data_IF_831517702271
#
_entry.id   IF_831517702271
#
_cell.length_a   1.000
_cell.length_b   1.000
_cell.length_c   1.000
_cell.angle_alpha   90.00
_cell.angle_beta   90.00
_cell.angle_gamma   90.00
#
_symmetry.space_group_name_H-M   'P 1'
#
loop_
_entity.id
_entity.type
_entity.pdbx_description
1 polymer ?
#
# COMPACT_ATOMS: atom_id res chain seq x y z
N UNK A 1 6.76 35.50 -5.21
CA UNK A 1 7.74 34.83 -4.26
C UNK A 1 8.25 33.46 -4.99
N UNK A 2 9.35 33.37 -5.18
CA UNK A 2 10.15 32.29 -5.97
C UNK A 2 10.30 30.94 -5.46
N UNK A 3 9.49 29.83 -6.02
CA UNK A 3 9.73 28.96 -5.45
C UNK A 3 11.11 28.15 -5.24
N UNK A 4 12.01 27.76 -4.20
CA UNK A 4 13.07 27.43 -3.91
C UNK A 4 13.22 26.22 -4.42
N UNK A 5 13.31 25.78 -5.71
CA UNK A 5 13.07 25.05 -6.35
C UNK A 5 14.67 23.70 -6.37
N UNK A 6 14.88 23.38 -4.82
CA UNK A 6 15.87 22.48 -4.45
C UNK A 6 15.54 21.35 -5.46
N UNK A 7 16.68 20.97 -5.88
CA UNK A 7 16.88 19.90 -7.08
C UNK A 7 16.03 18.69 -6.24
N UNK A 8 15.31 17.81 -7.04
CA UNK A 8 14.89 16.73 -6.22
C UNK A 8 15.79 15.50 -6.61
N UNK A 9 16.07 14.46 -5.24
CA UNK A 9 17.02 14.14 -4.70
C UNK A 9 17.03 12.85 -5.89
N UNK A 10 17.93 12.00 -5.82
CA UNK A 10 18.69 11.18 -7.38
C UNK A 10 17.53 9.92 -6.71
N UNK A 11 17.61 8.97 -5.67
CA UNK A 11 16.08 8.29 -5.57
C UNK A 11 14.93 8.88 -5.82
N UNK A 12 14.38 9.80 -5.91
CA UNK A 12 12.93 10.16 -6.27
C UNK A 12 13.11 10.52 -8.04
N UNK A 13 14.58 10.75 -8.51
CA UNK A 13 14.83 11.08 -10.32
C UNK A 13 14.61 9.45 -10.57
N UNK A 14 15.10 8.65 -9.93
CA UNK A 14 15.26 7.01 -10.42
C UNK A 14 14.27 6.08 -10.62
N UNK A 15 13.46 6.81 -9.35
CA UNK A 15 11.75 6.45 -9.35
C UNK A 15 10.95 7.00 -10.27
N UNK A 16 10.82 8.27 -10.65
CA UNK A 16 10.25 8.54 -11.52
C UNK A 16 10.67 8.12 -12.93
N UNK A 17 12.11 7.94 -13.19
CA UNK A 17 12.35 7.00 -14.55
C UNK A 17 11.86 5.71 -15.32
N UNK A 18 11.80 5.20 -13.97
CA UNK A 18 10.97 3.48 -13.86
C UNK A 18 9.50 4.09 -14.79
N UNK A 19 8.91 5.22 -14.96
CA UNK A 19 7.94 5.02 -15.50
C UNK A 19 8.10 5.58 -16.93
N UNK A 20 9.10 5.56 -17.35
CA UNK A 20 9.06 5.36 -19.09
C UNK A 20 8.78 4.33 -19.62
N UNK A 21 8.81 3.29 -19.40
CA UNK A 21 8.24 2.14 -20.21
C UNK A 21 6.90 1.67 -20.05
N UNK A 22 6.31 2.64 -18.93
CA UNK A 22 4.20 2.39 -18.94
C UNK A 22 4.68 0.94 -18.17
N UNK A 23 3.24 0.83 -18.23
CA UNK A 23 2.72 -0.11 -17.41
C UNK A 23 2.64 -1.73 -18.43
N UNK A 24 2.67 -3.18 -18.37
CA UNK A 24 2.74 -3.95 -19.09
C UNK A 24 0.53 -4.23 -19.57
N UNK A 25 0.49 -4.74 -20.72
CA UNK A 25 -0.01 -4.81 -21.06
C UNK A 25 -1.38 -6.20 -20.12
N UNK A 26 -0.69 -7.44 -19.94
CA UNK A 26 -1.06 -8.72 -18.89
C UNK A 26 -0.89 -8.19 -17.73
N UNK A 27 -2.16 -8.56 -17.01
CA UNK A 27 -1.68 -9.06 -15.48
C UNK A 27 -0.73 -9.44 -14.87
N UNK A 28 -0.86 -10.73 -15.96
CA UNK A 28 0.80 -11.99 -15.58
C UNK A 28 2.15 -11.41 -15.52
N UNK A 29 2.68 -9.89 -16.72
CA UNK A 29 3.59 -9.61 -17.06
C UNK A 29 4.08 -8.35 -15.98
N UNK A 30 2.69 -8.14 -15.22
CA UNK A 30 2.75 -6.66 -14.54
C UNK A 30 3.08 -7.09 -12.95
N UNK A 31 4.10 -6.33 -12.27
CA UNK A 31 4.89 -6.44 -11.13
C UNK A 31 3.74 -5.18 -9.98
N UNK A 32 3.36 -6.23 -8.86
CA UNK A 32 2.45 -5.77 -7.47
C UNK A 32 3.68 -5.46 -6.65
N UNK A 33 3.39 -4.07 -5.76
CA UNK A 33 3.91 -4.31 -4.49
C UNK A 33 2.45 -3.81 -3.64
N UNK A 34 2.61 -4.77 -2.86
CA UNK A 34 1.47 -4.91 -1.90
C UNK A 34 2.08 -3.98 -0.67
N UNK A 35 1.52 -3.48 -0.05
CA UNK A 35 1.92 -2.80 1.37
C UNK A 35 1.10 -2.54 2.29
N UNK A 36 0.97 -2.32 3.60
CA UNK A 36 0.91 -1.93 4.85
C UNK A 36 1.22 -0.64 5.78
N UNK A 37 0.63 -0.18 6.33
CA UNK A 37 1.23 0.74 6.93
C UNK A 37 0.83 1.08 8.29
N UNK A 38 1.85 0.71 9.51
CA UNK A 38 1.43 1.01 11.06
C UNK A 38 1.45 2.66 11.07
N UNK A 39 0.30 3.32 11.86
CA UNK A 39 0.23 4.67 12.17
C UNK A 39 0.05 5.13 13.04
N UNK A 40 0.59 6.40 14.08
CA UNK A 40 0.02 7.07 14.80
C UNK A 40 -1.28 7.37 15.27
N UNK A 41 -1.99 7.03 14.30
CA UNK A 41 -3.86 7.14 14.31
C UNK A 41 -4.18 8.06 12.47
N UNK A 42 -5.75 8.17 12.22
CA UNK A 42 -5.55 8.59 11.26
C UNK A 42 -5.81 10.04 10.16
N UNK A 43 -5.48 10.94 10.98
CA UNK A 43 -5.53 12.23 10.68
C UNK A 43 -4.30 12.40 9.29
N UNK A 44 -4.61 12.42 8.37
CA UNK A 44 -3.32 12.89 7.62
C UNK A 44 -1.97 13.98 7.85
N UNK A 45 -2.72 14.90 8.11
CA UNK A 45 -1.87 16.02 8.49
C UNK A 45 -0.74 15.97 10.02
N UNK A 46 -1.62 14.98 11.06
CA UNK A 46 -0.58 15.07 12.47
C UNK A 46 -0.17 13.66 12.35
N UNK A 47 -1.04 12.41 12.07
CA UNK A 47 -0.58 11.81 12.54
C UNK A 47 0.84 10.95 11.60
N UNK A 48 1.69 10.69 11.72
CA UNK A 48 3.03 9.73 11.50
C UNK A 48 3.20 8.24 10.77
N UNK A 49 3.70 7.97 9.96
CA UNK A 49 3.60 6.45 9.42
C UNK A 49 4.91 5.43 10.43
N UNK A 50 4.94 4.39 11.40
CA UNK A 50 5.52 4.36 12.12
C UNK A 50 6.14 3.31 11.90
N UNK A 51 5.67 2.09 10.97
CA UNK A 51 6.29 1.21 10.08
C UNK A 51 5.77 1.06 8.51
N UNK A 52 6.52 0.34 7.93
CA UNK A 52 5.89 0.01 6.18
C UNK A 52 6.48 -1.74 5.75
N UNK A 53 5.16 -2.31 5.62
CA UNK A 53 5.55 -3.34 5.10
C UNK A 53 5.03 -3.68 4.23
N UNK A 54 6.06 -4.41 3.08
CA UNK A 54 5.49 -4.52 1.80
C UNK A 54 6.16 -5.70 1.23
N UNK A 55 5.28 -6.35 0.28
CA UNK A 55 5.48 -7.71 -0.67
C UNK A 55 5.80 -7.33 -1.85
N UNK A 56 6.49 -7.57 -3.09
CA UNK A 56 6.21 -7.93 -4.06
C UNK A 56 5.47 -9.16 -4.53
N UNK A 57 4.86 -8.83 -6.05
CA UNK A 57 4.25 -9.87 -6.31
C UNK A 57 4.75 -9.98 -7.94
N UNK A 58 5.16 -11.14 -8.75
CA UNK A 58 5.67 -10.66 -9.92
C UNK A 58 5.27 -11.96 -10.40
N UNK A 59 4.96 -12.32 -11.71
CA UNK A 59 4.60 -13.75 -12.42
C UNK A 59 3.65 -14.45 -11.54
N UNK A 60 2.32 -13.73 -10.95
CA UNK A 60 1.56 -14.68 -10.04
C UNK A 60 2.64 -15.25 -8.56
N UNK A 61 3.71 -14.53 -8.42
CA UNK A 61 3.88 -15.42 -7.40
C UNK A 61 4.69 -13.98 -6.05
N UNK A 62 4.26 -14.59 -4.70
CA UNK A 62 5.20 -13.38 -3.86
C UNK A 62 6.67 -13.55 -3.58
N UNK A 63 7.51 -12.70 -3.74
CA UNK A 63 8.85 -12.76 -3.93
C UNK A 63 9.26 -12.67 -2.32
N UNK A 64 8.85 -13.49 -1.92
CA UNK A 64 9.18 -13.71 -0.10
C UNK A 64 10.94 -13.18 0.47
N UNK A 65 11.76 -13.28 -0.71
CA UNK A 65 13.00 -13.06 -0.52
C UNK A 65 13.15 -11.38 -0.26
N UNK A 66 12.33 -10.88 -1.17
CA UNK A 66 12.19 -9.59 -1.10
C UNK A 66 11.20 -8.82 -0.52
N UNK A 67 10.92 -9.48 0.76
CA UNK A 67 9.89 -8.61 1.59
C UNK A 67 10.87 -7.84 2.16
N UNK A 68 9.83 -6.34 2.54
CA UNK A 68 10.23 -5.59 3.01
C UNK A 68 9.49 -4.85 4.29
N UNK A 69 10.55 -4.43 5.17
CA UNK A 69 9.89 -3.79 6.38
C UNK A 69 10.81 -3.38 7.24
N UNK A 70 10.43 -1.82 7.30
CA UNK A 70 10.83 -0.74 8.02
C UNK A 70 10.23 -0.29 9.02
N UNK A 71 11.17 0.19 10.26
CA UNK A 71 10.39 1.10 11.15
C UNK A 71 11.06 2.60 11.22
N UNK A 72 9.95 3.52 11.39
CA UNK A 72 10.67 4.93 11.51
C UNK A 72 10.32 5.43 12.27
N UNK A 73 11.67 6.70 12.66
CA UNK A 73 11.95 7.44 13.31
C UNK A 73 10.72 8.96 13.48
N UNK A 74 9.97 8.26 14.89
CA UNK A 74 9.03 9.82 14.46
C UNK A 74 8.94 10.49 15.80
N UNK A 75 8.61 11.76 16.14
CA UNK A 75 9.19 12.34 17.48
C UNK A 75 7.15 12.23 17.71
N UNK A 76 6.09 11.94 16.80
CA UNK A 76 5.22 11.70 17.62
C UNK A 76 4.74 10.44 17.80
N UNK A 77 4.18 9.99 19.03
CA UNK A 77 3.38 8.78 19.55
C UNK A 77 1.92 9.38 20.21
N UNK A 78 1.56 8.03 19.59
CA UNK A 78 0.08 8.13 20.53
C UNK A 78 -0.05 6.10 21.31
N UNK A 79 0.15 6.48 22.57
CA UNK A 79 -0.33 5.26 23.51
C UNK A 79 -1.43 4.80 23.21
N UNK A 80 -2.48 5.17 22.45
CA UNK A 80 -3.61 4.54 22.41
C UNK A 80 -3.48 3.07 21.29
N UNK A 81 -2.46 3.72 20.04
CA UNK A 81 -2.27 2.68 18.68
C UNK A 81 -1.85 1.76 19.02
N UNK A 82 -0.32 2.12 20.79
CA UNK A 82 0.33 0.89 20.48
C UNK A 82 -0.64 -0.46 20.98
N UNK A 83 -1.62 -0.01 21.57
CA UNK A 83 -2.20 -1.41 21.75
C UNK A 83 -2.98 -2.37 20.80
N UNK A 84 -2.90 -1.83 19.63
CA UNK A 84 -3.48 -2.26 18.00
C UNK A 84 -2.14 -3.03 17.52
N UNK A 85 -0.95 -1.96 17.30
CA UNK A 85 0.19 -2.46 16.53
C UNK A 85 1.36 -3.06 16.89
N UNK A 86 1.48 -2.57 18.50
CA UNK A 86 2.68 -3.24 19.34
C UNK A 86 4.15 -2.00 19.63
N UNK A 87 3.88 -1.16 18.63
CA UNK A 87 5.05 -0.05 18.26
C UNK A 87 5.55 0.84 19.25
N UNK A 88 6.11 0.35 20.27
CA UNK A 88 6.78 1.30 21.51
C UNK A 88 7.35 2.26 21.13
N UNK A 89 7.18 3.47 21.42
CA UNK A 89 7.51 4.52 21.52
C UNK A 89 9.44 4.26 21.75
N UNK A 90 9.46 3.80 22.69
CA UNK A 90 11.58 3.05 23.09
C UNK A 90 11.38 1.81 23.06
N UNK A 91 12.44 0.90 22.57
CA UNK A 91 11.98 -0.12 22.61
C UNK A 91 13.61 -0.72 21.78
N UNK A 92 13.92 -2.02 21.14
CA UNK A 92 15.05 -2.61 20.44
C UNK A 92 14.70 -2.36 18.79
N UNK A 93 13.61 -2.26 18.70
CA UNK A 93 13.35 -1.91 17.19
C UNK A 93 14.22 -1.17 16.81
N UNK A 94 15.60 -1.25 15.55
CA UNK A 94 15.86 -0.28 15.20
C UNK A 94 14.87 0.46 14.10
N UNK A 95 15.07 1.74 13.94
CA UNK A 95 14.35 2.90 13.55
C UNK A 95 15.47 3.83 12.51
N UNK A 96 14.99 3.58 10.93
CA UNK A 96 15.50 4.68 10.21
C UNK A 96 15.13 6.08 10.36
N UNK A 97 15.24 7.18 10.00
CA UNK A 97 14.66 8.21 9.20
C UNK A 97 13.72 8.42 8.27
N UNK A 98 12.66 8.91 8.49
CA UNK A 98 11.50 9.06 7.53
C UNK A 98 11.68 9.04 6.03
N UNK A 99 12.66 9.57 5.86
CA UNK A 99 13.34 10.02 4.00
C UNK A 99 14.40 9.06 3.72
N UNK A 100 15.07 8.22 4.83
CA UNK A 100 15.72 6.91 4.25
C UNK A 100 14.52 6.19 4.54
N UNK A 101 13.45 5.64 4.96
CA UNK A 101 12.34 4.21 4.71
C UNK A 101 11.94 4.77 3.27
N UNK A 102 11.60 6.11 2.94
CA UNK A 102 10.81 6.66 1.96
C UNK A 102 11.60 6.42 0.52
N UNK A 103 13.14 6.52 0.75
CA UNK A 103 14.01 6.32 0.06
C UNK A 103 13.93 4.72 -0.61
N UNK A 104 13.95 4.13 0.28
CA UNK A 104 14.03 2.65 0.27
C UNK A 104 12.74 2.27 -0.13
N UNK A 105 11.33 2.30 -0.16
CA UNK A 105 10.12 2.18 -0.35
C UNK A 105 10.17 2.46 -1.65
N UNK A 106 10.38 3.43 -2.16
CA UNK A 106 10.29 3.74 -3.96
C UNK A 106 11.19 3.27 -4.25
N UNK A 107 12.27 3.06 -4.16
CA UNK A 107 13.01 2.00 -5.01
C UNK A 107 12.75 0.39 -5.09
N UNK A 108 11.28 -0.34 -3.76
CA UNK A 108 10.62 -0.98 -4.35
C UNK A 108 9.72 -1.02 -5.29
N UNK A 109 8.96 0.51 -4.94
CA UNK A 109 8.23 0.15 -5.81
C UNK A 109 7.96 0.58 -7.29
N UNK A 110 9.44 1.43 -7.67
CA UNK A 110 9.42 1.38 -9.25
C UNK A 110 7.99 2.19 -9.74
N UNK A 111 8.05 1.34 -11.27
CA UNK A 111 6.55 1.39 -12.04
C UNK A 111 6.05 0.00 -11.79
N UNK A 112 5.42 -0.22 -10.37
CA UNK A 112 4.72 -1.44 -10.01
C UNK A 112 3.81 -0.90 -9.33
N UNK A 113 2.78 -1.93 -10.10
CA UNK A 113 1.07 -1.48 -9.31
C UNK A 113 0.78 -1.66 -7.74
N UNK A 114 0.91 -0.45 -7.34
CA UNK A 114 0.50 -0.27 -5.57
C UNK A 114 -0.90 -1.42 -5.48
N UNK A 115 -0.61 -1.96 -3.94
CA UNK A 115 -1.72 -2.68 -3.98
C UNK A 115 -1.90 -2.36 -2.48
N UNK A 116 -3.40 -2.22 -1.46
CA UNK A 116 -3.20 -2.01 -0.23
C UNK A 116 -4.72 -2.45 -0.13
N UNK A 117 -5.16 -3.01 1.12
CA UNK A 117 -6.51 -2.94 1.74
C UNK A 117 -6.86 -1.58 1.95
N UNK A 118 -7.51 -0.96 1.86
CA UNK A 118 -8.02 0.47 1.71
C UNK A 118 -6.94 1.09 1.14
N UNK A 119 -6.34 0.89 0.44
CA UNK A 119 -5.55 1.92 -0.55
C UNK A 119 -5.32 3.46 -0.26
N UNK A 120 -6.62 4.34 -0.42
CA UNK A 120 -6.51 5.65 0.25
C UNK A 120 -5.54 5.90 1.49
N UNK A 121 -5.98 4.98 2.14
CA UNK A 121 -5.01 5.73 3.32
C UNK A 121 -3.74 5.37 3.05
N UNK A 122 -3.20 4.31 3.11
CA UNK A 122 -1.84 4.43 3.25
C UNK A 122 -1.13 4.85 2.09
N UNK A 123 -1.54 5.46 0.61
CA UNK A 123 -1.06 6.22 -0.24
C UNK A 123 -1.21 7.56 0.50
N UNK A 124 -2.34 7.69 1.03
CA UNK A 124 -2.67 9.37 1.34
C UNK A 124 -1.41 9.93 2.50
N UNK A 125 -1.23 8.55 3.65
CA UNK A 125 -0.27 8.88 4.13
C UNK A 125 1.32 9.00 4.21
N UNK A 126 1.67 8.19 3.14
CA UNK A 126 2.99 8.17 2.54
C UNK A 126 2.87 9.63 1.22
N UNK A 127 1.88 9.71 1.03
CA UNK A 127 1.77 11.08 0.27
C UNK A 127 1.84 12.66 0.90
N UNK A 128 1.41 12.51 2.26
CA UNK A 128 1.70 13.50 3.00
C UNK A 128 3.47 13.32 3.86
N UNK A 129 3.79 11.86 4.30
CA UNK A 129 5.39 11.57 4.36
C UNK A 129 6.07 12.44 3.12
N UNK A 130 6.10 12.07 2.22
CA UNK A 130 6.33 12.96 0.82
C UNK A 130 6.34 14.26 0.74
N UNK A 131 5.34 14.69 0.93
CA UNK A 131 5.31 16.33 1.17
C UNK A 131 6.00 17.09 1.92
N UNK A 132 6.27 16.44 3.24
CA UNK A 132 6.48 16.94 4.23
C UNK A 132 8.70 17.25 4.19
N UNK A 133 8.97 16.26 2.97
CA UNK A 133 10.08 16.18 2.77
C UNK A 133 10.33 17.12 0.94
N UNK A 134 9.36 17.97 0.85
CA UNK A 134 9.33 18.82 0.00
C UNK A 134 9.50 17.73 -1.60
N UNK A 135 9.19 16.60 -1.10
CA UNK A 135 8.61 15.26 -2.64
C UNK A 135 7.21 15.36 -3.52
N UNK A 136 7.44 15.34 -4.72
CA UNK A 136 6.08 14.95 -5.29
C UNK A 136 5.04 13.76 -4.48
N UNK A 137 4.21 13.53 -5.40
CA UNK A 137 3.56 12.34 -4.38
C UNK A 137 3.59 10.77 -5.65
N UNK A 138 3.44 9.74 -4.69
CA UNK A 138 3.81 8.82 -5.84
C UNK A 138 2.74 8.46 -7.16
N UNK A 139 3.31 7.98 -7.91
CA UNK A 139 2.73 8.36 -9.49
C UNK A 139 2.53 6.54 -9.92
N UNK A 140 2.57 5.53 -8.74
CA UNK A 140 2.02 4.29 -9.12
C UNK A 140 0.36 4.51 -9.44
N UNK A 141 -0.18 3.26 -10.21
CA UNK A 141 -1.46 3.20 -10.32
C UNK A 141 -1.54 2.24 -9.29
N UNK A 142 -3.05 2.42 -8.39
CA UNK A 142 -2.85 1.73 -7.05
C UNK A 142 -4.27 1.13 -7.47
N UNK A 143 -4.62 0.24 -6.68
CA UNK A 143 -5.01 -1.13 -6.30
C UNK A 143 -6.00 -1.14 -4.54
N UNK A 144 -6.91 -1.23 -4.58
CA UNK A 144 -7.67 -1.21 -3.34
C UNK A 144 -8.14 -2.95 -3.13
N UNK A 145 -7.77 -4.01 -2.31
CA UNK A 145 -8.37 -5.19 -2.22
C UNK A 145 -10.02 -5.26 -1.96
N UNK A 146 -10.28 -4.16 -0.70
CA UNK A 146 -11.76 -4.42 -0.39
C UNK A 146 -12.17 -4.12 -1.89
N UNK A 147 -12.25 -3.43 -2.60
CA UNK A 147 -13.02 -2.60 -3.64
C UNK A 147 -12.94 -4.12 -4.90
N UNK A 148 -11.89 -4.69 -4.62
CA UNK A 148 -11.64 -5.65 -5.74
C UNK A 148 -12.14 -6.68 -5.51
N UNK A 149 -12.77 -7.36 -4.04
CA UNK A 149 -12.95 -8.23 -3.19
C UNK A 149 -14.44 -7.94 -3.69
N UNK A 150 -15.30 -7.18 -3.14
CA UNK A 150 -16.52 -6.73 -3.74
C UNK A 150 -16.87 -6.85 -5.09
N UNK A 151 -16.23 -6.76 -6.07
CA UNK A 151 -15.94 -7.15 -7.51
C UNK A 151 -16.08 -8.41 -8.20
N UNK A 152 -15.40 -9.18 -7.19
CA UNK A 152 -15.35 -10.75 -7.27
C UNK A 152 -16.52 -11.11 -6.84
N UNK A 153 -17.71 -10.17 -5.85
CA UNK A 153 -18.70 -11.33 -5.05
C UNK A 153 -20.10 -11.17 -6.51
N UNK A 154 -20.81 -12.61 -6.41
CA UNK A 154 -21.97 -12.32 -7.36
C UNK A 154 -22.43 -10.92 -6.83
N UNK A 155 -23.33 -10.52 -7.54
CA UNK A 155 -24.12 -9.05 -7.92
C UNK A 155 -25.19 -9.14 -6.52
N UNK A 156 -25.53 -10.22 -6.16
CA UNK A 156 -26.59 -9.82 -4.63
C UNK A 156 -26.08 -10.16 -3.56
N UNK A 157 -24.61 -10.37 -3.45
CA UNK A 157 -23.72 -10.27 -2.34
C UNK A 157 -22.65 -9.17 -2.04
N UNK A 158 -22.96 -8.22 -3.09
CA UNK A 158 -22.28 -6.75 -3.29
C UNK A 158 -22.79 -6.03 -2.87
N UNK A 159 -21.63 -5.12 -1.27
CA UNK A 159 -21.84 -4.49 -0.77
C UNK A 159 -22.05 -3.08 -1.22
N UNK A 160 -23.14 -2.48 -1.20
CA UNK A 160 -23.61 -0.42 -1.90
C UNK A 160 -22.69 0.05 -0.92
N UNK A 161 -22.90 -0.36 -0.14
CA UNK A 161 -22.34 0.45 0.95
C UNK A 161 -21.67 0.00 2.20
N UNK A 162 -20.50 0.71 2.83
CA UNK A 162 -19.14 0.34 3.56
C UNK A 162 -18.34 -0.58 2.78
N UNK A 163 -17.43 -0.94 3.78
CA UNK A 163 -16.06 -1.80 2.89
C UNK A 163 -16.58 -3.33 3.82
N UNK A 164 -15.66 -4.19 2.92
CA UNK A 164 -14.89 -5.52 4.07
C UNK A 164 -13.58 -5.17 4.29
N UNK A 165 -13.32 -5.75 5.79
CA UNK A 165 -12.13 -5.30 6.54
C UNK A 165 -11.25 -6.35 6.62
N UNK A 166 -9.85 -6.32 5.97
CA UNK A 166 -8.99 -7.10 5.85
C UNK A 166 -9.85 -8.56 6.77
N UNK A 167 -10.12 -8.75 8.11
CA UNK A 167 -10.62 -9.70 8.76
C UNK A 167 -11.23 -10.10 7.79
N UNK A 168 -12.29 -10.03 7.40
CA UNK A 168 -13.57 -10.34 6.80
C UNK A 168 -13.00 -11.41 5.31
N UNK A 169 -11.68 -10.34 4.79
CA UNK A 169 -11.17 -10.69 3.52
C UNK A 169 -10.27 -12.19 3.92
N UNK A 170 -9.58 -12.64 4.99
CA UNK A 170 -8.77 -13.57 5.81
C UNK A 170 -10.10 -14.40 6.06
N UNK A 171 -11.41 -14.12 6.67
CA UNK A 171 -12.17 -15.35 6.64
C UNK A 171 -12.54 -16.24 5.62
N UNK A 172 -13.21 -14.82 4.81
CA UNK A 172 -13.27 -15.84 3.15
C UNK A 172 -12.66 -16.29 2.49
N UNK A 173 -11.26 -16.43 2.57
CA UNK A 173 -10.28 -17.14 2.32
C UNK A 173 -9.49 -17.94 2.99
N UNK A 174 -10.12 -18.64 3.94
CA UNK A 174 -9.40 -19.34 5.11
C UNK A 174 -8.41 -18.93 5.20
N UNK A 175 -7.65 -17.75 5.22
CA UNK A 175 -6.26 -17.29 5.55
C UNK A 175 -6.00 -17.04 7.32
N UNK A 176 -4.81 -17.77 7.48
CA UNK A 176 -4.52 -17.53 9.25
C UNK A 176 -3.44 -16.19 9.08
N UNK A 177 -4.24 -15.67 10.41
CA UNK A 177 -4.06 -14.49 10.94
C UNK A 177 -3.16 -14.33 11.69
N UNK A 178 -1.75 -14.96 11.53
CA UNK A 178 -0.36 -14.58 12.16
C UNK A 178 0.10 -13.41 11.90
N UNK A 179 0.75 -13.08 12.65
CA UNK A 179 1.09 -11.58 12.96
C UNK A 179 0.42 -10.28 12.46
N UNK A 180 -0.73 -10.32 12.35
CA UNK A 180 -1.81 -9.54 12.50
C UNK A 180 -2.03 -8.44 13.12
N UNK A 181 -1.88 -6.90 12.59
CA UNK A 181 -1.50 -5.72 12.87
C UNK A 181 0.35 -5.46 13.24
N UNK A 182 1.04 -6.20 12.28
CA UNK A 182 1.94 -5.95 11.53
C UNK A 182 1.95 -4.97 10.08
N UNK A 183 2.76 -4.17 9.75
CA UNK A 183 2.57 -3.70 8.00
C UNK A 183 3.11 -4.88 7.81
N UNK A 184 3.92 -5.81 7.98
CA UNK A 184 4.42 -7.00 7.05
C UNK A 184 3.51 -7.87 6.79
N UNK A 185 2.83 -8.60 7.95
CA UNK A 185 1.46 -9.26 8.29
C UNK A 185 0.97 -9.17 7.50
N UNK A 186 0.23 -7.65 7.48
CA UNK A 186 -1.36 -7.30 7.18
C UNK A 186 -0.78 -7.22 5.24
N UNK A 187 0.27 -6.84 5.04
CA UNK A 187 0.98 -6.99 4.03
C UNK A 187 0.35 -8.01 3.33
N UNK A 188 1.18 -8.94 3.81
CA UNK A 188 0.93 -10.59 3.42
C UNK A 188 -0.35 -11.05 3.48
N UNK A 189 -0.73 -10.98 4.46
CA UNK A 189 -3.02 -11.29 4.05
C UNK A 189 -3.03 -10.76 2.97
N UNK A 190 -2.62 -9.33 2.76
CA UNK A 190 -3.32 -8.74 1.76
C UNK A 190 -3.12 -9.61 0.46
N UNK A 191 -1.36 -9.67 0.23
CA UNK A 191 -0.68 -10.45 -1.20
C UNK A 191 -2.09 -11.75 -1.40
N UNK A 192 -1.76 -12.45 -0.45
CA UNK A 192 -2.43 -13.98 -1.02
C UNK A 192 -4.23 -13.61 -1.56
N UNK A 193 -4.95 -12.58 -0.40
CA UNK A 193 -6.22 -12.05 -0.24
C UNK A 193 -6.04 -11.40 -2.22
N UNK A 194 -5.27 -10.64 -2.68
CA UNK A 194 -5.34 -10.12 -3.87
C UNK A 194 -5.10 -11.30 -4.97
N UNK A 195 -4.18 -12.14 -5.03
CA UNK A 195 -3.76 -13.32 -5.77
C UNK A 195 -5.15 -14.18 -5.65
N UNK A 196 -6.37 -14.67 -4.78
CA UNK A 196 -7.11 -15.08 -4.59
C UNK A 196 -8.43 -14.68 -5.20
N UNK A 197 -8.16 -12.58 -5.61
CA UNK A 197 -9.41 -12.05 -5.63
C UNK A 197 -9.00 -12.05 -7.19
N UNK A 198 -7.85 -12.06 -7.85
CA UNK A 198 -7.36 -12.42 -8.99
C UNK A 198 -7.46 -13.81 -9.74
N UNK A 199 -7.60 -14.46 -9.11
CA UNK A 199 -7.91 -15.56 -9.96
C UNK A 199 -9.85 -16.41 -9.57
N UNK A 200 -10.28 -15.50 -8.86
CA UNK A 200 -12.00 -15.21 -9.45
C UNK A 200 -12.22 -14.80 -10.60
N UNK A 201 -11.70 -12.86 -10.31
CA UNK A 201 -11.95 -11.85 -10.87
C UNK A 201 -11.38 -12.44 -12.47
N UNK A 202 -10.34 -12.94 -13.05
CA UNK A 202 -9.68 -13.47 -13.96
C UNK A 202 -9.55 -12.86 -15.09
N UNK A 203 -8.77 -11.10 -14.72
CA UNK A 203 -9.12 -10.04 -15.83
C UNK A 203 -8.35 -10.29 -17.13
N UNK A 204 -9.05 -9.64 -18.40
CA UNK A 204 -8.33 -10.50 -19.36
C UNK A 204 -7.03 -9.27 -19.62
N UNK A 205 -7.07 -8.05 -19.04
CA UNK A 205 -6.20 -7.22 -18.90
C UNK A 205 -5.35 -6.56 -17.61
N UNK A 206 -4.52 -5.79 -17.76
CA UNK A 206 -4.38 -4.86 -16.41
C UNK A 206 -4.83 -3.63 -16.49
N UNK A 207 -5.40 -3.24 -18.15
CA UNK A 207 -6.25 -1.83 -17.87
C UNK A 207 -7.70 -2.09 -17.69
N UNK A 208 -8.53 -3.42 -18.15
CA UNK A 208 -9.47 -3.97 -17.26
C UNK A 208 -9.12 -3.92 -15.50
N UNK A 209 -8.36 -4.63 -15.08
CA UNK A 209 -7.96 -4.50 -13.66
C UNK A 209 -8.35 -3.08 -13.09
N UNK A 210 -7.34 -2.18 -13.80
CA UNK A 210 -7.42 -0.63 -13.02
C UNK A 210 -8.59 -0.33 -13.25
N UNK A 211 -9.61 -0.64 -13.99
CA UNK A 211 -10.87 0.33 -14.42
C UNK A 211 -11.30 0.51 -13.25
N UNK A 212 -11.68 1.84 -12.83
CA UNK A 212 -12.66 2.12 -11.65
C UNK A 212 -13.85 2.04 -11.88
N UNK A 213 -14.86 1.15 -11.04
CA UNK A 213 -16.41 1.54 -11.45
C UNK A 213 -17.03 2.87 -11.31
N UNK A 214 -17.93 3.16 -12.73
CA UNK A 214 -18.13 4.33 -13.06
C UNK A 214 -19.08 4.64 -11.26
N UNK A 215 -19.64 4.12 -10.74
CA UNK A 215 -20.38 4.13 -9.49
C UNK A 215 -19.86 4.94 -8.33
N UNK A 216 -18.64 5.25 -8.50
CA UNK A 216 -17.58 6.09 -7.64
C UNK A 216 -17.58 7.02 -7.64
N UNK A 217 -18.05 7.72 -8.65
CA UNK A 217 -17.50 9.14 -9.40
C UNK A 217 -18.70 10.11 -8.63
N UNK A 218 -20.02 9.56 -7.99
CA UNK A 218 -20.67 10.14 -7.26
C UNK A 218 -20.61 10.09 -5.95
N UNK A 219 -19.72 10.66 -5.16
CA UNK A 219 -19.38 10.58 -3.80
C UNK A 219 -18.27 11.10 -3.58
N UNK A 220 -18.34 12.98 -4.40
CA UNK A 220 -17.00 14.07 -4.07
C UNK A 220 -17.51 15.14 -2.88
#
# INVERSE_FOLDING_TARGET
MAKSTTPLPQFWIDYKNSFRQGLPEKVADTSFVVLDTETTGFDFGKDRILSIGALRIANGNIKAKEAFEVFLQQDTFDARTVEIHGILKKGKIQRIPEIEGLAKLLKLLENAVLVAHHVRFDVGMLNTALQRHGLPKLLNAELDTATLYNKSLRKSKRRTQGHFTLDELAEAFELEKTDRHTALGDAYITAIAFLRILEKLKPASLKQLLQKDRFWEFWK
#
